data_IF_322977072383
#
_entry.id   IF_322977072383
#
_cell.length_a   1.000
_cell.length_b   1.000
_cell.length_c   1.000
_cell.angle_alpha   90.00
_cell.angle_beta   90.00
_cell.angle_gamma   90.00
#
_symmetry.space_group_name_H-M   'P 1'
#
loop_
_entity.id
_entity.type
_entity.pdbx_description
1 polymer ?
#
# COMPACT_ATOMS: atom_id res chain seq x y z
N UNK A 1 -12.36 -20.55 18.42
CA UNK A 1 -11.31 -19.96 19.40
C UNK A 1 -9.86 -20.76 18.23
N UNK A 2 -9.50 -19.64 17.79
CA UNK A 2 -7.42 -19.89 17.40
C UNK A 2 -7.20 -18.74 17.89
N UNK A 3 -6.33 -19.09 18.68
CA UNK A 3 -5.49 -18.15 19.62
C UNK A 3 -4.34 -18.65 18.72
N UNK A 4 -3.77 -17.58 17.70
CA UNK A 4 -2.63 -17.60 17.18
C UNK A 4 -1.90 -16.29 17.86
N UNK A 5 -1.65 -16.50 18.86
CA UNK A 5 -1.02 -15.39 19.23
C UNK A 5 0.49 -15.33 19.10
N UNK A 6 0.66 -14.12 17.90
CA UNK A 6 1.80 -13.54 17.55
C UNK A 6 2.33 -12.69 19.02
N UNK A 7 2.91 -13.06 19.62
CA UNK A 7 4.09 -12.92 20.29
C UNK A 7 4.33 -11.35 20.15
N UNK A 8 3.18 -10.22 20.60
CA UNK A 8 3.88 -9.13 20.74
C UNK A 8 5.18 -8.82 21.22
N UNK A 9 5.91 -7.88 20.93
CA UNK A 9 6.95 -7.45 20.87
C UNK A 9 7.15 -5.97 21.95
N UNK A 10 6.08 -5.42 21.01
CA UNK A 10 6.04 -3.99 21.85
C UNK A 10 5.60 -4.33 23.78
N UNK A 11 6.53 -3.69 24.43
CA UNK A 11 6.74 -3.75 25.51
C UNK A 11 5.29 -2.90 26.23
N UNK A 12 5.00 -3.70 27.25
CA UNK A 12 3.68 -3.51 27.91
C UNK A 12 3.25 -1.81 27.95
N UNK A 13 3.50 -1.27 27.87
CA UNK A 13 3.07 0.10 27.91
C UNK A 13 1.84 0.56 27.19
N UNK A 14 1.69 0.61 25.99
CA UNK A 14 0.23 0.40 25.14
C UNK A 14 -0.26 -0.48 25.25
N UNK A 15 -1.68 -0.18 25.59
CA UNK A 15 -2.51 -1.62 25.26
C UNK A 15 -3.21 -2.17 23.48
N UNK A 16 -3.02 -3.29 23.35
CA UNK A 16 -4.11 -3.56 22.01
C UNK A 16 -5.41 -3.80 22.15
N UNK A 17 -6.22 -3.14 21.78
CA UNK A 17 -7.62 -3.40 21.51
C UNK A 17 -8.12 -3.94 20.33
N UNK A 18 -8.48 -4.97 20.31
CA UNK A 18 -9.04 -6.04 19.08
C UNK A 18 -10.21 -5.22 18.86
N UNK A 19 -10.33 -5.11 17.52
CA UNK A 19 -11.58 -4.76 16.87
C UNK A 19 -12.14 -5.85 16.44
N UNK A 20 -14.07 -5.88 16.85
CA UNK A 20 -14.49 -6.91 16.54
C UNK A 20 -14.39 -6.91 14.78
N UNK A 21 -15.36 -8.36 14.59
CA UNK A 21 -15.20 -8.52 13.02
C UNK A 21 -15.76 -7.17 12.13
N UNK A 22 -14.23 -6.55 11.43
CA UNK A 22 -14.69 -5.12 11.17
C UNK A 22 -15.45 -5.42 9.78
N UNK A 23 -16.03 -4.53 9.51
CA UNK A 23 -17.10 -4.85 7.99
C UNK A 23 -16.43 -4.98 6.75
N UNK A 24 -16.65 -5.69 5.63
CA UNK A 24 -16.31 -6.36 4.33
C UNK A 24 -14.70 -5.66 4.19
N UNK A 25 -14.53 -3.90 4.20
CA UNK A 25 -14.19 -3.55 3.43
C UNK A 25 -13.01 -2.48 4.45
N UNK A 26 -14.00 -1.61 5.14
CA UNK A 26 -12.69 -0.60 6.09
C UNK A 26 -13.44 -0.64 7.67
N UNK A 27 -12.18 -0.31 8.34
CA UNK A 27 -12.44 -0.51 9.76
C UNK A 27 -11.07 0.40 10.30
N UNK A 28 -11.49 1.45 11.52
CA UNK A 28 -10.54 2.55 11.21
C UNK A 28 -10.82 2.29 13.01
N UNK A 29 -9.83 2.98 13.66
CA UNK A 29 -9.99 2.70 15.13
C UNK A 29 -9.31 4.61 15.85
N UNK A 30 -9.99 5.32 16.14
CA UNK A 30 -9.63 6.40 17.08
C UNK A 30 -9.50 6.35 18.52
N UNK A 31 -8.35 5.97 19.01
CA UNK A 31 -8.39 6.15 20.25
C UNK A 31 -6.60 6.04 20.97
N UNK A 32 -6.44 6.14 21.87
CA UNK A 32 -4.45 5.46 22.23
C UNK A 32 -4.30 4.42 21.72
N UNK A 33 -5.41 3.33 22.42
CA UNK A 33 -4.60 1.93 22.13
C UNK A 33 -3.99 1.29 20.79
N UNK A 34 -3.32 0.61 20.71
CA UNK A 34 -2.98 -0.07 19.13
C UNK A 34 -4.12 -1.20 18.56
N UNK A 35 -5.01 -0.74 17.69
CA UNK A 35 -5.92 -1.38 17.05
C UNK A 35 -5.26 -2.68 16.18
N UNK A 36 -6.04 -4.00 16.44
CA UNK A 36 -5.64 -5.38 15.86
C UNK A 36 -6.94 -5.56 14.98
N UNK A 37 -6.85 -5.18 13.63
CA UNK A 37 -7.86 -5.83 12.75
C UNK A 37 -8.52 -3.96 12.32
N UNK A 38 -8.12 -2.78 12.28
CA UNK A 38 -7.94 -1.69 12.38
C UNK A 38 -6.86 -1.15 11.68
N UNK A 39 -7.40 0.00 10.94
CA UNK A 39 -6.17 1.06 10.87
C UNK A 39 -6.63 2.37 11.47
N UNK A 40 -4.96 2.46 12.02
CA UNK A 40 -5.18 3.70 13.04
C UNK A 40 -5.24 5.10 12.75
N UNK A 41 -6.26 5.89 12.70
CA UNK A 41 -6.15 7.69 12.51
C UNK A 41 -5.87 8.31 13.85
N UNK A 42 -4.92 9.04 13.31
CA UNK A 42 -4.28 10.28 13.65
C UNK A 42 -4.45 11.12 13.65
N UNK A 43 -5.12 12.28 14.06
CA UNK A 43 -5.39 13.41 14.54
C UNK A 43 -4.46 14.29 13.71
N UNK A 44 -2.93 14.32 14.03
CA UNK A 44 -1.68 14.97 13.55
C UNK A 44 -2.13 14.38 11.88
N UNK A 45 -2.54 13.49 11.53
CA UNK A 45 -1.76 13.27 9.83
C UNK A 45 -2.85 13.61 9.15
N UNK A 46 -4.42 13.34 9.74
CA UNK A 46 -5.61 14.21 8.93
C UNK A 46 -5.51 16.04 8.96
N UNK A 47 -5.06 16.41 10.18
CA UNK A 47 -4.67 17.81 10.39
C UNK A 47 -3.68 17.99 9.10
N UNK A 48 -2.54 17.35 9.07
CA UNK A 48 -1.20 17.60 7.92
C UNK A 48 -2.12 17.53 6.47
N UNK A 49 -2.94 16.66 6.55
CA UNK A 49 -3.34 16.36 4.81
C UNK A 49 -4.14 18.01 4.44
N UNK A 50 -4.99 18.11 5.41
CA UNK A 50 -5.33 19.70 5.03
C UNK A 50 -4.64 21.05 5.23
N UNK A 51 -3.41 20.84 5.64
CA UNK A 51 -2.26 22.26 5.19
C UNK A 51 -1.48 22.06 4.45
N UNK A 52 -1.43 20.86 4.06
CA UNK A 52 -0.29 20.29 2.84
C UNK A 52 -1.19 20.66 0.97
N UNK A 53 0.08 20.99 0.53
CA UNK A 53 -0.30 21.27 -0.75
C UNK A 53 -1.02 19.81 -1.53
N UNK A 54 -2.26 19.77 -1.87
CA UNK A 54 -2.73 17.98 -3.02
C UNK A 54 -1.63 17.85 -3.95
N UNK A 55 -1.23 16.43 -4.01
CA UNK A 55 -0.35 16.18 -5.09
C UNK A 55 -0.49 17.01 -6.54
N UNK A 56 0.16 17.00 -7.29
CA UNK A 56 -0.42 16.89 -8.86
C UNK A 56 0.20 15.70 -9.43
N UNK A 57 -0.32 15.67 -10.51
CA UNK A 57 -0.50 14.64 -11.63
C UNK A 57 1.27 14.40 -12.25
N UNK A 58 1.94 14.59 -11.49
CA UNK A 58 3.50 14.72 -11.68
C UNK A 58 4.07 13.23 -11.43
N UNK A 59 5.34 13.00 -10.99
CA UNK A 59 6.09 11.75 -10.74
C UNK A 59 5.97 11.51 -9.63
N UNK A 60 5.48 10.34 -9.57
CA UNK A 60 5.42 10.36 -7.58
C UNK A 60 7.53 10.05 -7.31
N UNK A 61 7.53 10.75 -6.46
CA UNK A 61 8.69 10.40 -5.46
C UNK A 61 8.67 9.61 -4.57
N UNK A 62 9.95 8.55 -4.55
CA UNK A 62 10.21 7.51 -3.47
C UNK A 62 11.47 7.46 -3.08
N UNK A 63 11.25 7.63 -1.41
CA UNK A 63 12.67 7.82 -1.03
C UNK A 63 12.54 6.17 -0.17
N UNK A 64 13.43 5.35 -1.10
CA UNK A 64 13.56 3.48 -0.81
C UNK A 64 15.21 4.20 -0.04
N UNK A 65 14.64 3.10 1.55
CA UNK A 65 16.11 2.77 2.18
C UNK A 65 15.91 1.55 2.73
N UNK A 66 17.00 1.12 2.45
CA UNK A 66 17.41 -0.87 2.89
C UNK A 66 18.77 -0.74 3.72
N UNK A 67 18.41 -0.89 4.89
CA UNK A 67 19.33 -0.58 6.45
C UNK A 67 19.36 -2.31 7.03
N UNK A 68 18.71 -3.62 5.62
CA UNK A 68 18.85 -4.63 6.14
C UNK A 68 20.05 -5.32 5.58
N UNK A 69 21.15 -5.90 6.05
CA UNK A 69 22.21 -6.28 5.15
C UNK A 69 21.87 -7.80 4.75
N UNK A 70 20.74 -8.55 5.22
CA UNK A 70 20.34 -9.67 4.22
C UNK A 70 19.97 -9.37 3.62
N UNK A 71 18.63 -8.49 3.09
CA UNK A 71 18.40 -7.77 2.32
C UNK A 71 18.69 -6.80 1.01
N UNK A 72 20.18 -6.24 1.82
CA UNK A 72 20.80 -6.14 0.35
C UNK A 72 21.38 -6.47 -1.03
N UNK A 73 21.21 -8.08 -0.97
CA UNK A 73 21.82 -8.68 -2.43
C UNK A 73 20.37 -8.69 -3.12
N UNK A 74 19.31 -8.72 -2.80
CA UNK A 74 18.19 -8.96 -3.47
C UNK A 74 17.09 -7.73 -4.10
N UNK A 75 17.74 -6.21 -3.41
CA UNK A 75 17.47 -5.06 -3.69
C UNK A 75 18.48 -4.61 -4.66
N UNK A 76 18.91 -4.83 -5.65
CA UNK A 76 19.83 -4.28 -6.83
C UNK A 76 19.64 -3.03 -6.92
N UNK A 77 18.14 -3.18 -7.29
CA UNK A 77 17.81 -1.13 -7.56
C UNK A 77 16.49 -1.36 -7.49
N UNK A 78 16.25 -0.04 -7.65
CA UNK A 78 14.95 0.10 -7.02
C UNK A 78 13.88 -0.65 -8.29
N UNK A 79 13.89 -0.58 -9.52
CA UNK A 79 13.33 -1.68 -10.11
C UNK A 79 13.47 -2.99 -10.07
N UNK A 80 13.75 -3.57 -8.99
CA UNK A 80 13.94 -4.70 -8.07
C UNK A 80 12.77 -4.90 -7.09
N UNK A 81 12.32 -3.28 -6.94
CA UNK A 81 11.37 -3.57 -5.76
C UNK A 81 9.94 -3.10 -6.19
N UNK A 82 10.09 -2.18 -6.96
CA UNK A 82 8.85 -1.42 -7.95
C UNK A 82 8.28 -2.03 -8.66
N UNK A 83 9.41 -3.20 -9.50
CA UNK A 83 9.10 -3.60 -11.09
C UNK A 83 9.30 -2.55 -11.95
N UNK A 84 10.47 -3.44 -13.09
CA UNK A 84 9.82 -2.16 -14.29
C UNK A 84 9.06 -2.44 -14.66
N UNK A 85 8.20 -1.17 -14.45
CA UNK A 85 6.63 -0.96 -15.12
C UNK A 85 6.88 0.06 -16.21
N UNK A 86 6.90 -0.38 -17.44
CA UNK A 86 6.76 1.13 -18.05
C UNK A 86 5.93 2.17 -18.34
N UNK A 87 5.01 2.35 -17.74
CA UNK A 87 4.15 3.33 -17.45
C UNK A 87 3.99 3.52 -16.27
N UNK A 88 4.29 3.42 -15.04
CA UNK A 88 4.62 3.63 -13.57
C UNK A 88 5.22 4.96 -13.56
N UNK A 89 4.59 6.61 -13.35
CA UNK A 89 5.29 7.54 -12.96
C UNK A 89 6.32 7.82 -11.36
N UNK A 90 7.24 6.70 -11.39
CA UNK A 90 7.76 6.83 -10.14
C UNK A 90 9.10 6.98 -10.05
N UNK A 91 9.71 8.02 -9.28
CA UNK A 91 10.98 8.11 -9.45
C UNK A 91 11.54 8.10 -7.70
N UNK A 92 12.48 6.93 -8.22
CA UNK A 92 13.12 6.46 -6.89
C UNK A 92 14.17 6.50 -6.50
N UNK A 93 14.74 7.26 -5.91
CA UNK A 93 16.04 7.73 -4.89
C UNK A 93 15.99 6.31 -4.18
N UNK A 94 17.29 5.67 -4.01
CA UNK A 94 17.51 4.43 -3.30
C UNK A 94 18.60 4.36 -2.93
N UNK A 95 18.91 4.13 -1.38
CA UNK A 95 19.82 4.66 -0.45
C UNK A 95 20.36 2.72 0.51
N UNK A 96 21.40 2.69 1.24
CA UNK A 96 21.43 1.51 1.62
C UNK A 96 22.50 1.85 2.40
N UNK A 97 22.09 1.20 4.41
CA UNK A 97 23.17 1.25 5.27
C UNK A 97 23.28 2.38 5.42
N UNK A 98 22.44 3.46 5.65
CA UNK A 98 22.42 4.84 5.94
C UNK A 98 22.54 4.79 7.67
N UNK A 99 23.40 5.75 7.99
CA UNK A 99 23.40 5.97 9.36
C UNK A 99 22.51 6.79 10.13
N UNK A 100 22.25 6.94 11.50
CA UNK A 100 21.01 7.26 12.23
C UNK A 100 21.56 8.88 11.38
N UNK A 101 22.56 9.83 10.89
CA UNK A 101 22.39 11.02 10.57
C UNK A 101 21.90 10.90 9.37
N UNK A 102 22.10 10.12 8.53
CA UNK A 102 21.82 10.03 6.91
C UNK A 102 20.59 10.04 7.37
N UNK A 103 20.09 8.99 7.53
CA UNK A 103 18.48 9.02 8.06
C UNK A 103 18.01 9.54 8.51
N UNK A 104 18.07 10.42 9.49
CA UNK A 104 17.48 11.72 9.56
C UNK A 104 17.28 12.58 8.85
N UNK A 105 17.79 12.82 7.95
CA UNK A 105 18.39 13.80 6.67
C UNK A 105 17.40 13.47 5.47
N UNK A 106 17.15 12.24 5.60
CA UNK A 106 16.68 12.01 4.47
C UNK A 106 15.08 12.05 4.86
N UNK A 107 14.51 11.78 5.90
CA UNK A 107 13.42 11.79 6.64
C UNK A 107 12.56 13.10 6.40
N UNK A 108 13.68 14.50 6.32
CA UNK A 108 13.28 15.90 6.79
C UNK A 108 13.10 16.13 5.34
N UNK A 109 14.14 15.25 3.79
CA UNK A 109 14.03 15.81 2.91
C UNK A 109 12.08 15.72 1.93
N UNK A 110 11.81 16.44 0.88
CA UNK A 110 10.63 16.30 0.25
C UNK A 110 10.12 14.89 0.04
N UNK A 111 9.78 13.65 0.20
CA UNK A 111 9.34 12.86 -0.99
C UNK A 111 8.01 12.46 -0.80
N UNK A 112 7.22 12.07 -1.56
CA UNK A 112 5.72 11.82 -1.65
C UNK A 112 5.49 10.06 -0.76
N UNK A 113 6.51 9.47 -1.11
CA UNK A 113 6.65 8.16 -0.03
C UNK A 113 7.97 7.84 0.54
N UNK A 114 8.52 7.55 1.52
CA UNK A 114 9.30 6.65 1.69
C UNK A 114 9.01 5.59 2.48
N UNK A 115 9.79 4.39 1.83
CA UNK A 115 10.07 3.01 1.78
C UNK A 115 11.46 2.86 2.74
N UNK A 116 11.30 2.49 4.01
CA UNK A 116 11.87 1.97 4.53
C UNK A 116 11.50 0.49 5.17
N UNK A 117 13.20 -0.40 4.87
CA UNK A 117 13.51 -1.54 4.21
C UNK A 117 14.16 -2.12 5.68
N UNK A 118 14.41 -3.23 6.60
CA UNK A 118 14.74 -3.62 7.46
C UNK A 118 14.57 -3.37 9.11
N UNK A 119 14.99 -3.24 9.76
CA UNK A 119 14.60 -3.49 11.53
C UNK A 119 14.20 -2.31 12.27
N UNK A 120 12.82 -2.22 12.90
CA UNK A 120 12.54 -1.28 13.97
C UNK A 120 12.15 -2.16 15.40
N UNK A 121 12.51 -1.49 16.13
CA UNK A 121 11.85 -1.60 17.36
C UNK A 121 11.09 -0.38 17.85
N UNK A 122 10.83 -0.54 19.31
CA UNK A 122 9.95 0.49 19.91
C UNK A 122 10.90 2.07 19.95
N UNK A 123 12.09 1.79 19.87
CA UNK A 123 12.66 2.71 20.18
C UNK A 123 13.47 3.43 19.09
N UNK A 124 12.77 2.53 17.78
CA UNK A 124 12.74 3.64 16.60
C UNK A 124 13.64 2.88 15.16
N UNK A 125 13.97 3.32 14.14
CA UNK A 125 14.69 2.41 13.33
C UNK A 125 15.83 1.46 13.26
N UNK A 126 16.13 1.37 12.85
CA UNK A 126 17.93 0.11 12.78
C UNK A 126 18.76 0.93 11.69
N UNK A 127 19.74 1.41 12.15
CA UNK A 127 20.56 1.87 11.74
C UNK A 127 22.39 0.86 11.79
N UNK A 128 23.10 1.16 10.77
CA UNK A 128 24.66 0.50 11.03
C UNK A 128 25.22 0.94 12.27
N UNK A 129 25.41 2.44 12.56
CA UNK A 129 26.06 3.02 13.86
C UNK A 129 24.97 3.38 15.07
N UNK A 130 23.21 2.74 15.04
CA UNK A 130 22.51 3.18 16.51
C UNK A 130 21.19 2.59 16.04
N UNK A 131 20.03 2.94 16.49
CA UNK A 131 18.49 3.59 16.44
C UNK A 131 18.69 4.97 15.96
N UNK A 132 17.75 5.05 14.93
CA UNK A 132 17.01 6.56 15.29
C UNK A 132 15.71 6.63 15.60
N UNK A 133 15.91 7.22 16.57
CA UNK A 133 13.83 7.38 16.87
C UNK A 133 13.86 8.71 15.75
N UNK A 134 12.09 8.50 15.39
CA UNK A 134 11.65 9.56 14.28
C UNK A 134 11.10 10.95 15.52
N UNK A 135 11.25 10.59 16.71
CA UNK A 135 11.13 11.53 17.24
C UNK A 135 11.67 12.65 17.93
N UNK A 136 12.95 12.26 17.50
CA UNK A 136 14.09 13.32 17.62
C UNK A 136 14.32 13.92 15.78
N UNK A 137 13.48 13.55 15.00
CA UNK A 137 13.68 14.41 13.76
C UNK A 137 12.80 15.67 13.91
N UNK A 138 13.36 16.92 13.40
CA UNK A 138 12.49 18.15 14.34
C UNK A 138 11.20 18.07 13.32
N UNK A 139 11.34 17.50 11.61
CA UNK A 139 10.28 17.85 11.12
C UNK A 139 10.54 16.85 9.88
N UNK A 140 9.34 15.78 9.59
CA UNK A 140 8.94 14.95 8.72
C UNK A 140 8.76 15.76 7.19
N UNK A 141 9.68 15.31 6.33
CA UNK A 141 9.06 16.09 4.81
C UNK A 141 8.82 15.09 4.00
N UNK A 142 8.05 13.88 4.56
CA UNK A 142 7.62 12.99 3.51
C UNK A 142 6.32 12.92 3.61
N UNK A 143 5.66 12.77 2.60
CA UNK A 143 3.84 12.56 3.12
C UNK A 143 3.62 11.35 3.65
N UNK A 144 3.36 10.23 3.05
CA UNK A 144 3.25 8.87 3.21
C UNK A 144 4.37 8.15 2.97
N UNK A 145 4.16 6.80 4.51
CA UNK A 145 5.37 6.14 4.60
C UNK A 145 5.37 4.36 4.22
N UNK A 146 5.92 3.89 4.55
CA UNK A 146 5.90 2.18 4.29
C UNK A 146 7.16 1.96 5.02
N UNK A 147 7.11 1.50 6.46
CA UNK A 147 7.84 0.59 7.12
C UNK A 147 7.72 -0.56 7.07
N UNK A 148 8.42 -1.38 6.28
CA UNK A 148 8.66 -2.92 5.94
C UNK A 148 9.95 -3.41 6.87
N UNK A 149 9.47 -3.10 8.54
CA UNK A 149 10.28 -3.71 9.19
C UNK A 149 9.16 -3.78 10.36
N UNK A 150 9.53 -5.33 11.25
CA UNK A 150 8.99 -5.75 11.89
C UNK A 150 8.74 -4.58 13.16
N UNK A 151 7.44 -5.21 13.71
CA UNK A 151 7.07 -3.84 14.98
C UNK A 151 6.88 -2.15 14.81
N UNK A 152 7.09 -1.83 13.49
CA UNK A 152 6.72 -0.82 12.88
C UNK A 152 6.07 0.21 13.44
N UNK A 153 4.68 0.02 14.57
CA UNK A 153 4.31 1.04 14.75
C UNK A 153 4.48 2.02 15.68
N UNK A 154 5.36 1.96 16.63
CA UNK A 154 5.71 2.91 17.44
C UNK A 154 6.47 3.92 16.50
N UNK A 155 7.88 3.97 15.75
CA UNK A 155 8.54 4.61 14.88
C UNK A 155 7.12 5.42 13.76
N UNK A 156 6.39 4.53 13.26
CA UNK A 156 5.24 5.07 12.65
C UNK A 156 4.42 5.85 12.85
N UNK A 157 4.11 5.95 14.09
CA UNK A 157 3.20 6.73 14.97
C UNK A 157 4.04 7.93 15.16
N UNK A 158 5.38 8.09 15.66
CA UNK A 158 6.43 8.95 15.59
C UNK A 158 6.71 10.14 14.85
N UNK A 159 6.52 9.24 13.33
CA UNK A 159 6.80 10.14 11.90
C UNK A 159 5.53 10.63 11.55
N UNK A 160 4.05 10.72 12.08
CA UNK A 160 3.07 10.75 11.83
C UNK A 160 3.61 12.59 12.46
N UNK A 161 3.38 12.07 14.20
CA UNK A 161 3.63 13.51 15.00
C UNK A 161 4.53 14.08 14.38
N UNK A 162 6.31 13.69 13.78
CA UNK A 162 6.98 14.78 13.21
C UNK A 162 6.92 15.32 12.17
N UNK A 163 5.49 14.94 11.13
CA UNK A 163 4.72 15.86 10.51
C UNK A 163 4.30 14.86 9.07
N UNK A 164 4.51 13.58 9.19
CA UNK A 164 4.07 12.63 7.98
C UNK A 164 2.84 12.79 8.09
N UNK A 165 2.07 12.26 7.21
CA UNK A 165 0.57 12.30 6.57
C UNK A 165 -0.11 11.29 7.12
N UNK A 166 0.39 10.04 6.69
CA UNK A 166 -0.37 8.44 6.81
C UNK A 166 1.22 7.39 6.38
N UNK A 167 0.74 6.22 6.47
CA UNK A 167 1.55 5.07 6.49
C UNK A 167 1.59 3.61 6.48
N UNK A 168 2.14 2.82 6.61
CA UNK A 168 1.75 1.43 6.57
C UNK A 168 3.28 0.95 7.83
N UNK A 169 2.70 0.24 8.64
CA UNK A 169 3.28 -0.36 9.52
C UNK A 169 2.86 -1.74 9.91
N UNK A 170 3.99 -2.40 10.60
CA UNK A 170 3.63 -4.03 10.97
C UNK A 170 3.26 -3.87 12.58
N UNK A 171 2.74 -4.57 13.01
CA UNK A 171 2.19 -5.04 14.77
C UNK A 171 3.18 -6.02 15.18
N UNK A 172 4.01 -6.65 14.04
CA UNK A 172 4.59 -8.08 14.47
C UNK A 172 5.57 -8.55 13.84
N UNK A 173 6.39 -9.41 14.27
CA UNK A 173 7.14 -9.70 13.06
C UNK A 173 6.66 -10.63 11.31
N UNK A 174 7.51 -9.87 10.61
CA UNK A 174 6.83 -10.34 9.23
C UNK A 174 8.50 -11.23 8.56
N UNK A 175 7.86 -11.82 7.93
CA UNK A 175 8.87 -12.59 7.13
C UNK A 175 9.39 -11.92 6.02
N UNK A 176 10.80 -12.07 5.67
CA UNK A 176 11.39 -11.18 4.17
C UNK A 176 10.22 -10.84 2.95
N UNK A 177 10.18 -12.29 2.72
CA UNK A 177 9.10 -12.33 1.07
C UNK A 177 8.21 -11.53 1.45
N UNK A 178 7.07 -11.85 2.78
CA UNK A 178 6.10 -10.87 2.79
C UNK A 178 6.40 -9.72 2.71
N UNK A 179 7.43 -9.03 3.28
CA UNK A 179 7.71 -7.77 3.24
C UNK A 179 7.78 -6.84 2.06
N UNK A 180 8.46 -8.39 0.61
CA UNK A 180 9.06 -7.66 -0.55
C UNK A 180 7.51 -7.83 -1.29
N UNK A 181 6.38 -8.57 -1.43
CA UNK A 181 5.11 -8.38 -1.58
C UNK A 181 4.13 -7.50 -1.47
N UNK A 182 4.20 -7.81 -0.10
CA UNK A 182 2.92 -6.52 0.32
C UNK A 182 3.56 -5.21 0.09
N UNK A 183 4.97 -4.62 0.25
CA UNK A 183 5.16 -3.70 -0.15
C UNK A 183 5.74 -3.42 -1.78
N UNK A 184 6.04 -4.04 -2.45
CA UNK A 184 5.70 -3.85 -3.82
C UNK A 184 4.41 -3.28 -4.36
N UNK A 185 3.50 -4.37 -4.22
CA UNK A 185 2.08 -4.43 -4.31
C UNK A 185 0.90 -2.84 -3.49
N UNK A 186 1.55 -2.77 -2.63
CA UNK A 186 1.02 -1.24 -1.97
C UNK A 186 1.73 -0.25 -3.09
N UNK A 187 2.79 -0.26 -3.08
CA UNK A 187 3.34 1.13 -3.95
C UNK A 187 3.10 1.14 -5.42
N UNK A 188 2.62 0.21 -5.90
CA UNK A 188 1.78 -0.12 -7.57
C UNK A 188 0.93 0.39 -7.01
N UNK A 189 -0.06 -0.22 -6.48
CA UNK A 189 -1.20 0.43 -5.79
C UNK A 189 -1.35 1.95 -6.06
N UNK A 190 -0.59 2.34 -5.13
CA UNK A 190 -0.81 4.20 -5.12
C UNK A 190 -0.27 4.66 -5.78
N UNK A 191 0.67 4.08 -6.98
CA UNK A 191 0.90 4.98 -8.12
C UNK A 191 -0.16 5.09 -9.01
N UNK A 192 -0.85 4.38 -9.54
CA UNK A 192 -2.10 4.18 -10.07
C UNK A 192 -3.31 5.07 -9.13
N UNK A 193 -3.05 5.78 -8.45
CA UNK A 193 -4.13 6.61 -7.66
C UNK A 193 -4.89 5.82 -5.80
N UNK A 194 -4.45 4.95 -6.18
CA UNK A 194 -5.34 3.77 -4.61
C UNK A 194 -4.87 5.00 -3.73
N UNK A 195 -5.56 4.51 -2.64
CA UNK A 195 -5.26 5.06 -1.73
C UNK A 195 -4.46 4.57 -0.37
N UNK A 196 -3.55 4.53 0.76
CA UNK A 196 -2.94 3.39 1.31
C UNK A 196 -4.08 2.59 2.28
N UNK A 197 -5.11 2.84 2.09
CA UNK A 197 -5.78 2.35 3.02
C UNK A 197 -6.27 0.78 1.81
N UNK A 198 -6.91 1.54 0.68
CA UNK A 198 -7.45 0.53 -0.43
C UNK A 198 -5.99 -0.15 -0.98
N UNK A 199 -4.75 0.40 -1.33
CA UNK A 199 -3.53 -0.26 -1.56
C UNK A 199 -3.05 -1.45 -0.35
N UNK A 200 -3.29 -1.08 0.61
CA UNK A 200 -2.97 -2.18 1.64
C UNK A 200 -4.13 -3.24 1.34
N UNK A 201 -5.07 -2.41 1.50
CA UNK A 201 -6.36 -3.68 1.87
C UNK A 201 -5.82 -5.52 1.05
N UNK A 202 -6.05 -4.15 -0.86
CA UNK A 202 -5.53 -5.59 -1.26
C UNK A 202 -4.14 -6.24 -1.00
N UNK A 203 -2.90 -5.79 -1.43
CA UNK A 203 -1.60 -5.85 -0.91
C UNK A 203 -1.67 -7.03 -0.04
N UNK A 204 -2.69 -7.21 1.21
CA UNK A 204 -2.13 -8.13 2.20
C UNK A 204 -2.78 -9.62 2.18
N UNK A 205 -3.54 -9.60 1.06
CA UNK A 205 -4.21 -10.93 0.54
C UNK A 205 -2.98 -11.30 0.04
N UNK A 206 -1.53 -11.17 -0.14
CA UNK A 206 -0.52 -11.61 -0.98
C UNK A 206 0.09 -12.77 0.07
N UNK A 207 0.21 -12.01 1.44
CA UNK A 207 0.51 -12.33 2.48
C UNK A 207 -0.03 -13.11 3.84
N UNK A 208 0.09 -14.42 4.35
CA UNK A 208 -0.45 -15.39 5.04
C UNK A 208 -0.19 -14.55 6.43
N UNK A 209 0.93 -13.62 6.49
CA UNK A 209 1.25 -12.52 7.60
C UNK A 209 0.60 -11.17 7.41
N UNK A 210 -0.34 -10.95 6.07
CA UNK A 210 -1.11 -9.52 5.69
C UNK A 210 -1.47 -8.57 7.21
N UNK A 211 -2.22 -10.08 7.94
CA UNK A 211 -2.92 -9.20 9.12
C UNK A 211 -2.31 -8.42 9.94
N UNK A 212 -0.77 -8.44 9.74
CA UNK A 212 0.03 -7.44 11.06
C UNK A 212 0.03 -6.29 10.12
N UNK A 213 0.08 -6.20 9.61
CA UNK A 213 0.30 -4.87 8.80
C UNK A 213 -1.12 -3.54 8.85
N UNK A 214 -0.81 -2.58 9.17
CA UNK A 214 -2.01 -1.25 9.59
C UNK A 214 -1.27 -0.14 8.70
N UNK A 215 -2.82 0.81 8.45
CA UNK A 215 -2.09 1.95 8.10
C UNK A 215 -2.09 2.84 9.80
N UNK A 216 -1.43 3.52 9.96
CA UNK A 216 -1.27 4.77 10.86
C UNK A 216 -1.49 6.04 10.17
N UNK A 217 -2.09 7.17 11.20
CA UNK A 217 -2.17 8.57 10.67
C UNK A 217 -3.14 8.74 8.91
N UNK A 218 -3.12 9.41 8.44
CA UNK A 218 -4.87 9.17 7.32
C UNK A 218 -4.43 8.32 6.19
N UNK A 219 -5.47 7.41 6.61
CA UNK A 219 -4.88 6.18 5.86
C UNK A 219 -6.19 6.25 4.55
N UNK A 220 -6.94 7.20 4.08
CA UNK A 220 -6.97 7.88 2.78
C UNK A 220 -7.11 8.96 2.06
N UNK A 221 -4.80 8.54 2.59
CA UNK A 221 -4.14 9.16 1.75
C UNK A 221 -3.77 8.59 0.41
N UNK A 222 -3.80 9.52 -0.71
CA UNK A 222 -3.32 8.90 -2.07
C UNK A 222 -2.11 9.75 -2.64
N UNK A 223 -1.53 8.99 -3.63
CA UNK A 223 -0.20 9.96 -3.79
C UNK A 223 -0.01 10.52 -5.33
N UNK A 224 -1.17 10.12 -5.99
CA UNK A 224 -1.51 11.04 -7.73
C UNK A 224 -2.94 10.68 -7.81
N UNK A 225 -3.36 11.33 -8.69
CA UNK A 225 -4.81 11.21 -9.50
C UNK A 225 -4.92 9.92 -10.01
N UNK A 226 -6.04 9.31 -10.12
CA UNK A 226 -6.09 8.05 -10.92
C UNK A 226 -6.30 8.67 -12.49
N UNK A 227 -5.28 8.23 -13.48
CA UNK A 227 -5.48 8.62 -14.90
C UNK A 227 -6.94 8.35 -15.40
N UNK A 228 -7.94 7.39 -14.87
CA UNK A 228 -8.63 6.90 -15.26
C UNK A 228 -10.55 7.28 -14.41
N UNK A 229 -11.43 6.86 -15.13
CA UNK A 229 -12.98 7.18 -14.23
C UNK A 229 -12.80 6.14 -13.02
N UNK A 230 -12.28 5.27 -12.39
CA UNK A 230 -12.58 5.01 -10.63
C UNK A 230 -11.46 4.11 -11.15
N UNK A 231 -11.27 4.00 -9.16
CA UNK A 231 -10.64 2.54 -9.18
C UNK A 231 -11.23 1.06 -8.94
N UNK A 232 -10.58 0.47 -9.43
CA UNK A 232 -10.79 -1.28 -9.16
C UNK A 232 -9.87 -2.36 -9.48
N UNK A 233 -10.47 -3.70 -8.74
CA UNK A 233 -9.60 -4.55 -8.93
C UNK A 233 -10.80 -5.61 -9.45
N UNK A 234 -9.93 -6.95 -10.34
CA UNK A 234 -10.56 -7.94 -10.80
C UNK A 234 -9.96 -9.39 -10.47
N UNK A 235 -10.77 -9.75 -10.38
CA UNK A 235 -10.33 -11.84 -10.12
C UNK A 235 -11.36 -12.36 -11.64
N UNK A 236 -10.20 -12.84 -12.24
CA UNK A 236 -10.41 -13.41 -13.54
C UNK A 236 -10.56 -15.00 -13.23
N UNK A 237 -11.55 -15.67 -13.80
CA UNK A 237 -11.44 -17.15 -14.27
C UNK A 237 -11.59 -17.64 -15.34
N UNK A 238 -10.77 -18.36 -16.12
CA UNK A 238 -11.45 -19.17 -17.55
C UNK A 238 -12.45 -20.39 -16.80
N UNK A 239 -13.02 -20.55 -18.17
CA UNK A 239 -14.46 -21.59 -18.33
C UNK A 239 -14.13 -21.97 -19.33
N UNK A 240 -14.94 -22.73 -19.81
CA UNK A 240 -15.55 -23.17 -20.78
C UNK A 240 -15.89 -23.06 -22.37
N UNK A 241 -16.57 -21.63 -21.46
CA UNK A 241 -17.41 -20.54 -22.36
C UNK A 241 -16.47 -19.59 -22.66
N UNK A 242 -14.86 -19.06 -22.67
CA UNK A 242 -14.84 -17.79 -21.93
C UNK A 242 -14.21 -17.68 -20.82
N UNK A 243 -14.34 -16.53 -20.60
CA UNK A 243 -13.90 -15.50 -19.28
C UNK A 243 -14.93 -15.24 -18.27
N UNK A 244 -14.82 -15.36 -17.17
CA UNK A 244 -15.72 -15.11 -15.78
C UNK A 244 -14.39 -13.96 -15.05
N UNK A 245 -15.43 -13.03 -15.32
CA UNK A 245 -14.79 -11.39 -15.06
C UNK A 245 -15.56 -11.18 -13.17
N UNK A 246 -14.93 -10.91 -11.95
CA UNK A 246 -15.53 -10.55 -11.12
C UNK A 246 -14.85 -9.33 -10.64
N UNK A 247 -15.21 -7.99 -10.27
CA UNK A 247 -14.77 -6.77 -10.13
C UNK A 247 -15.36 -6.13 -8.88
N UNK A 248 -14.37 -5.41 -8.26
CA UNK A 248 -15.15 -4.42 -7.40
C UNK A 248 -14.42 -3.38 -7.59
N UNK A 249 -15.17 -2.20 -7.32
CA UNK A 249 -14.52 -0.65 -7.27
C UNK A 249 -13.99 -0.22 -5.94
N UNK A 250 -12.76 0.34 -5.49
CA UNK A 250 -12.96 1.24 -4.57
C UNK A 250 -12.88 2.69 -4.26
N UNK A 251 -13.78 3.13 -3.56
CA UNK A 251 -13.73 4.68 -3.13
C UNK A 251 -12.84 5.18 -2.87
N UNK A 252 -12.83 5.83 -3.14
CA UNK A 252 -11.24 7.54 -2.94
C UNK A 252 -11.93 8.88 -2.72
N UNK A 253 -11.24 9.38 -1.90
CA UNK A 253 -12.19 10.60 -1.48
C UNK A 253 -12.50 12.17 -2.70
N UNK A 254 -11.84 11.43 -4.39
CA UNK A 254 -12.17 11.94 -5.25
C UNK A 254 -13.58 11.45 -5.92
N UNK A 255 -13.15 10.14 -5.51
CA UNK A 255 -14.60 9.32 -6.57
C UNK A 255 -14.79 8.46 -5.30
N UNK A 256 -15.87 9.19 -4.21
CA UNK A 256 -16.86 8.60 -3.69
C UNK A 256 -17.45 7.65 -3.97
N UNK A 257 -18.12 6.73 -2.66
CA UNK A 257 -19.20 5.88 -2.88
C UNK A 257 -20.52 6.57 -3.38
N UNK A 258 -21.22 5.47 -4.10
CA UNK A 258 -22.58 6.18 -4.94
C UNK A 258 -22.37 6.83 -6.44
N UNK A 259 -20.92 7.11 -6.29
CA UNK A 259 -20.48 7.77 -7.96
C UNK A 259 -20.77 6.05 -8.71
N UNK A 260 -21.05 6.76 -10.28
CA UNK A 260 -20.91 5.87 -10.97
C UNK A 260 -19.61 5.40 -11.65
N UNK A 261 -18.85 4.08 -12.45
CA UNK A 261 -18.75 3.88 -13.00
C UNK A 261 -18.36 2.85 -14.26
N UNK A 262 -18.13 2.90 -15.25
CA UNK A 262 -18.19 2.28 -16.29
C UNK A 262 -17.11 1.41 -16.97
N UNK A 263 -16.97 0.09 -16.93
CA UNK A 263 -15.84 -1.00 -17.36
C UNK A 263 -15.98 -1.01 -19.03
N UNK A 264 -14.60 -1.09 -19.53
CA UNK A 264 -14.49 -1.12 -21.15
C UNK A 264 -14.61 -3.05 -21.14
N UNK A 265 -15.77 -3.66 -20.70
CA UNK A 265 -16.26 -4.84 -20.93
C UNK A 265 -17.57 -5.16 -21.35
N UNK A 266 -18.17 -4.08 -21.21
CA UNK A 266 -19.92 -3.67 -21.71
C UNK A 266 -20.16 -2.78 -23.33
N UNK A 267 -20.27 -3.41 -24.69
CA UNK A 267 -20.71 -2.94 -25.51
C UNK A 267 -21.94 -1.90 -25.45
N UNK A 268 -22.87 -2.33 -24.08
CA UNK A 268 -24.38 -1.43 -23.92
C UNK A 268 -23.40 -0.38 -23.23
N UNK A 269 -22.95 0.39 -22.22
CA UNK A 269 -22.26 1.75 -21.57
C UNK A 269 -23.12 1.33 -20.11
N UNK A 270 -23.06 0.22 -19.77
CA UNK A 270 -23.57 -0.32 -18.32
C UNK A 270 -22.72 0.37 -17.35
N UNK A 271 -23.21 0.78 -16.78
CA UNK A 271 -22.57 1.88 -15.45
C UNK A 271 -23.17 1.01 -14.28
N UNK A 272 -21.78 0.84 -13.15
CA UNK A 272 -21.54 0.41 -11.47
C UNK A 272 -21.96 1.58 -10.99
N UNK A 273 -22.26 1.01 -9.59
CA UNK A 273 -22.22 2.36 -8.22
C UNK A 273 -20.86 1.79 -7.87
N UNK A 274 -19.86 3.27 -7.73
CA UNK A 274 -18.82 2.96 -6.87
C UNK A 274 -18.77 2.40 -5.56
N UNK A 275 -17.90 1.61 -4.98
CA UNK A 275 -18.48 0.68 -3.52
C UNK A 275 -19.10 -0.38 -4.00
N UNK A 276 -19.65 -1.29 -4.62
CA UNK A 276 -19.45 -2.16 -5.48
C UNK A 276 -19.05 -3.57 -5.98
N UNK A 277 -19.94 -4.35 -6.08
CA UNK A 277 -19.06 -5.12 -6.91
C UNK A 277 -19.84 -5.56 -8.22
N UNK A 278 -19.03 -6.28 -9.07
CA UNK A 278 -19.57 -6.69 -10.42
C UNK A 278 -19.27 -7.90 -11.04
N UNK A 279 -20.28 -8.89 -11.58
CA UNK A 279 -19.87 -10.28 -12.37
C UNK A 279 -20.06 -9.67 -13.81
N UNK A 280 -18.74 -10.52 -14.97
CA UNK A 280 -19.73 -10.61 -16.02
C UNK A 280 -19.55 -12.16 -16.49
N UNK A 281 -19.64 -12.76 -17.34
CA UNK A 281 -19.29 -13.97 -17.69
C UNK A 281 -19.59 -13.97 -18.91
N UNK A 282 -19.17 -15.52 -19.98
CA UNK A 282 -18.90 -15.59 -21.43
C UNK A 282 -17.95 -14.38 -22.14
N UNK A 283 -17.31 -14.23 -21.47
CA UNK A 283 -16.25 -12.69 -22.13
C UNK A 283 -15.54 -13.37 -22.71
N UNK A 284 -15.02 -13.34 -24.59
CA UNK A 284 -13.84 -13.75 -24.79
C UNK A 284 -12.94 -12.88 -25.12
N UNK A 285 -12.19 -13.86 -25.53
CA UNK A 285 -10.49 -13.36 -25.51
C UNK A 285 -10.53 -11.49 -25.96
N UNK A 286 -10.96 -11.07 -27.01
CA UNK A 286 -11.33 -10.42 -27.94
C UNK A 286 -11.43 -8.61 -27.33
N UNK A 287 -12.40 -9.74 -26.02
CA UNK A 287 -12.98 -8.45 -25.21
C UNK A 287 -11.83 -7.77 -23.86
N UNK A 288 -11.55 -9.12 -23.88
CA UNK A 288 -10.69 -9.08 -22.23
C UNK A 288 -9.16 -8.71 -22.91
N UNK A 289 -8.92 -8.88 -23.55
CA UNK A 289 -7.68 -8.06 -24.02
C UNK A 289 -7.43 -6.80 -24.09
N UNK A 290 -8.66 -5.89 -24.97
CA UNK A 290 -8.97 -4.74 -24.82
C UNK A 290 -9.28 -4.35 -23.49
N UNK A 291 -10.03 -5.13 -22.66
CA UNK A 291 -10.12 -4.48 -21.03
C UNK A 291 -8.60 -4.37 -20.35
N UNK A 292 -7.85 -5.13 -20.59
CA UNK A 292 -6.90 -5.71 -19.91
C UNK A 292 -6.19 -4.21 -20.70
N UNK A 293 -6.01 -4.01 -21.36
CA UNK A 293 -5.04 -3.11 -22.39
C UNK A 293 -5.36 -1.81 -22.13
N UNK A 294 -6.56 -1.17 -21.30
CA UNK A 294 -7.35 -0.25 -21.28
C UNK A 294 -6.80 1.25 -20.43
N UNK A 295 -6.78 0.35 -19.38
CA UNK A 295 -6.74 0.71 -17.97
C UNK A 295 -5.56 -0.36 -17.43
N UNK A 296 -3.83 0.14 -16.98
CA UNK A 296 -3.54 -0.41 -15.63
C UNK A 296 -4.15 -0.74 -14.22
N UNK A 297 -4.24 -2.43 -14.23
CA UNK A 297 -5.00 -2.42 -13.40
C UNK A 297 -4.64 -3.51 -12.24
N UNK A 298 -5.29 -3.64 -11.30
CA UNK A 298 -4.52 -5.35 -10.34
C UNK A 298 -5.68 -6.52 -10.58
N UNK A 299 -4.53 -7.71 -11.14
CA UNK A 299 -5.73 -8.75 -11.43
C UNK A 299 -5.62 -9.91 -10.59
N UNK A 300 -6.34 -10.52 -9.77
CA UNK A 300 -6.26 -11.64 -9.14
C UNK A 300 -6.63 -12.78 -10.64
N UNK A 301 -5.44 -13.48 -10.97
CA UNK A 301 -5.57 -14.90 -11.91
C UNK A 301 -5.21 -16.36 -10.99
N UNK A 302 -5.54 -16.99 -11.65
CA UNK A 302 -5.10 -18.63 -10.61
C UNK A 302 -5.03 -18.48 -8.74
N UNK A 303 -5.38 -16.96 -8.41
CA UNK A 303 -5.13 -17.37 -6.93
C UNK A 303 -4.37 -16.24 -6.76
N UNK A 304 -3.55 -15.94 -7.78
CA UNK A 304 -2.02 -14.50 -7.46
C UNK A 304 -2.56 -13.73 -7.79
N UNK A 305 -2.33 -12.11 -7.42
CA UNK A 305 -2.51 -11.14 -7.92
C UNK A 305 -1.25 -10.55 -9.46
N UNK A 306 -1.82 -10.34 -10.15
CA UNK A 306 -0.74 -9.67 -10.96
C UNK A 306 -1.46 -8.37 -11.36
N UNK A 307 -0.59 -8.01 -12.83
CA UNK A 307 -0.89 -6.78 -13.06
C UNK A 307 -1.37 -7.05 -14.65
N UNK A 308 -2.37 -6.37 -15.19
CA UNK A 308 -2.73 -6.23 -16.77
C UNK A 308 -1.79 -6.50 -17.38
N UNK A 309 -0.92 -5.35 -17.78
CA UNK A 309 0.18 -5.51 -18.55
C UNK A 309 0.81 -6.41 -18.48
N UNK A 310 1.49 -7.50 -17.49
CA UNK A 310 2.15 -8.71 -17.64
C UNK A 310 0.87 -9.57 -17.60
N UNK A 311 0.00 -9.65 -17.05
CA UNK A 311 -1.26 -10.67 -17.83
C UNK A 311 -1.79 -10.83 -19.25
N UNK A 312 -1.42 -10.05 -19.86
CA UNK A 312 -1.71 -9.82 -21.33
C UNK A 312 -0.44 -10.18 -21.98
N UNK A 313 0.93 -10.42 -21.84
CA UNK A 313 1.72 -10.86 -21.77
C UNK A 313 2.22 -12.57 -21.78
N UNK A 314 1.37 -12.58 -20.75
CA UNK A 314 1.19 -14.29 -19.89
C UNK A 314 0.37 -15.26 -21.10
N UNK A 315 -0.89 -14.23 -21.13
CA UNK A 315 -1.72 -14.77 -21.84
C UNK A 315 -1.90 -15.44 -23.38
N UNK A 316 -1.08 -14.03 -24.02
CA UNK A 316 -1.05 -13.91 -25.41
C UNK A 316 0.69 -14.02 -26.11
N UNK A 317 1.87 -13.71 -25.39
CA UNK A 317 2.87 -13.65 -25.87
C UNK A 317 3.29 -12.50 -26.12
N UNK A 318 2.45 -11.21 -25.95
CA UNK A 318 2.67 -10.36 -26.63
C UNK A 318 3.90 -8.98 -26.55
#
# INVERSE_FOLDING_TARGET
MRSGSGQSTFDQQIPFVDIPTPPEREALWVGESIPFGANHLLAAGIQRYHEADQPDDSEITVTLVCNDSEMTEEIESAEDIYGARENVRLRVDAYRNLTTEQLAKRLTEPSDLFHFVGHASTSGLHCPDGVLSPATVDSVGTRAFFLNACSSYLPGRELIEAGAIGGVVTLSDVNEQSAQQVGVMTANLLSIGFSLRNALWIAREQSVVGSQYICVGMDSLWLTHPDGGGLYAVDLTESSVGWRIRGASYPSLHVGIGSMIGYPLDAEDRMSLVGGSFLRQEISDDVLKSFLEADESPVRYDGEWTWSDQLLETLWET
#
